data_IF_837934525304
#
_entry.id   IF_837934525304
#
_cell.length_a   1.000
_cell.length_b   1.000
_cell.length_c   1.000
_cell.angle_alpha   90.00
_cell.angle_beta   90.00
_cell.angle_gamma   90.00
#
_symmetry.space_group_name_H-M   'P 1'
#
loop_
_entity.id
_entity.type
_entity.pdbx_description
1 polymer ?
#
# COMPACT_ATOMS: atom_id res chain seq x y z
N UNK A 1 24.83 11.57 -11.10
CA UNK A 1 23.69 12.41 -11.57
C UNK A 1 23.24 11.14 -12.56
N UNK A 2 22.92 10.02 -12.90
CA UNK A 2 21.89 9.46 -13.36
C UNK A 2 20.83 8.41 -12.26
N UNK A 3 21.46 8.79 -11.08
CA UNK A 3 20.38 7.85 -9.67
C UNK A 3 19.07 8.54 -9.45
N UNK A 4 19.17 9.91 -10.12
CA UNK A 4 18.41 11.50 -9.78
C UNK A 4 17.33 11.15 -10.83
N UNK A 5 17.18 10.55 -12.07
CA UNK A 5 16.14 10.80 -13.44
C UNK A 5 15.38 9.71 -12.71
N UNK A 6 13.98 10.44 -12.80
CA UNK A 6 12.94 9.07 -13.22
C UNK A 6 13.36 8.38 -14.61
N UNK A 7 12.98 7.64 -14.48
CA UNK A 7 12.92 6.34 -15.69
C UNK A 7 11.24 6.14 -16.16
N UNK A 8 10.92 6.88 -17.21
CA UNK A 8 9.24 6.57 -17.42
C UNK A 8 8.97 5.11 -17.49
N UNK A 9 7.91 4.75 -17.26
CA UNK A 9 7.19 3.47 -17.62
C UNK A 9 6.18 3.56 -17.86
N UNK A 10 5.33 2.08 -18.64
CA UNK A 10 4.01 2.11 -19.27
C UNK A 10 3.46 0.88 -18.76
N UNK A 11 2.30 1.29 -18.27
CA UNK A 11 1.35 0.22 -17.72
C UNK A 11 -0.44 0.79 -18.05
N UNK A 12 -1.19 -0.02 -17.77
CA UNK A 12 -2.50 -0.21 -17.15
C UNK A 12 -2.66 -0.86 -15.98
N UNK A 13 -3.91 -0.31 -15.71
CA UNK A 13 -4.83 -0.81 -14.10
C UNK A 13 -5.93 -0.58 -14.47
N UNK A 14 -6.94 -1.58 -13.70
CA UNK A 14 -8.28 -1.60 -13.98
C UNK A 14 -8.71 -1.81 -12.34
N UNK A 15 -9.11 -1.42 -11.37
CA UNK A 15 -9.76 -1.91 -10.34
C UNK A 15 -11.03 -2.06 -10.17
N UNK A 16 -12.20 -2.91 -9.95
CA UNK A 16 -13.52 -2.77 -9.73
C UNK A 16 -14.02 -2.72 -8.08
N UNK A 17 -14.52 -1.40 -7.07
CA UNK A 17 -14.71 -1.20 -6.57
C UNK A 17 -16.27 -1.27 -6.19
N UNK A 18 -16.48 -1.99 -4.85
CA UNK A 18 -18.15 -2.30 -4.82
C UNK A 18 -17.96 -2.95 -3.11
N UNK A 19 -19.56 -2.64 -3.01
CA UNK A 19 -19.98 -2.74 -1.74
C UNK A 19 -19.71 -3.95 -0.51
N UNK A 20 -19.56 -4.56 0.24
CA UNK A 20 -19.71 -5.73 0.82
C UNK A 20 -21.42 -6.41 0.37
N UNK A 21 -22.39 -5.83 0.30
CA UNK A 21 -23.39 -6.68 0.12
C UNK A 21 -23.18 -6.81 -1.45
N UNK A 22 -23.01 -6.16 -2.57
CA UNK A 22 -22.59 -5.99 -3.58
C UNK A 22 -22.00 -7.42 -3.92
N UNK A 23 -20.76 -7.83 -3.76
CA UNK A 23 -20.07 -8.45 -3.88
C UNK A 23 -20.35 -9.87 -2.94
N UNK A 24 -21.24 -10.08 -1.97
CA UNK A 24 -22.07 -11.17 -1.53
C UNK A 24 -23.41 -11.73 -2.85
N UNK A 25 -23.89 -10.40 -3.07
CA UNK A 25 -25.24 -10.85 -4.05
C UNK A 25 -24.34 -11.37 -5.59
N UNK A 26 -23.20 -10.79 -6.05
CA UNK A 26 -22.77 -11.22 -7.39
C UNK A 26 -21.23 -12.24 -6.96
N UNK A 27 -21.70 -13.12 -5.74
CA UNK A 27 -20.67 -14.02 -4.80
C UNK A 27 -18.93 -13.85 -5.88
N UNK A 28 -19.12 -12.85 -5.42
CA UNK A 28 -17.51 -12.71 -6.17
C UNK A 28 -16.39 -12.93 -4.67
N UNK A 29 -15.88 -14.35 -5.20
CA UNK A 29 -15.04 -15.01 -4.32
C UNK A 29 -13.42 -14.47 -4.54
N UNK A 30 -13.29 -13.84 -5.35
CA UNK A 30 -12.07 -13.07 -5.66
C UNK A 30 -11.70 -11.50 -5.15
N UNK A 31 -12.69 -11.32 -4.15
CA UNK A 31 -12.83 -9.72 -3.12
C UNK A 31 -11.51 -10.00 -1.90
N UNK A 32 -11.30 -8.54 -2.07
CA UNK A 32 -10.27 -8.40 -1.39
C UNK A 32 -11.07 -6.86 -0.41
N UNK A 33 -10.84 -6.57 0.81
CA UNK A 33 -10.84 -5.44 1.59
C UNK A 33 -9.96 -4.89 1.51
N UNK A 34 -10.30 -2.98 1.64
CA UNK A 34 -9.42 -2.23 1.33
C UNK A 34 -10.03 -1.12 2.88
N UNK A 35 -8.49 -0.73 3.74
CA UNK A 35 -8.87 0.28 4.94
C UNK A 35 -9.14 1.51 3.96
N UNK A 36 -9.46 2.66 4.44
CA UNK A 36 -9.74 3.93 3.73
C UNK A 36 -8.19 4.65 3.51
N UNK A 37 -8.25 4.96 2.66
CA UNK A 37 -6.42 5.68 2.22
C UNK A 37 -6.51 6.84 3.25
N UNK A 38 -5.20 6.99 4.34
CA UNK A 38 -4.65 7.93 4.80
C UNK A 38 -3.46 8.53 3.93
N UNK A 39 -3.71 9.77 3.98
CA UNK A 39 -3.06 10.99 3.26
C UNK A 39 -2.42 11.80 4.12
N UNK A 40 -0.75 12.53 3.65
CA UNK A 40 -0.33 13.93 4.24
C UNK A 40 0.94 14.21 3.08
N UNK A 41 1.30 15.54 3.23
CA UNK A 41 2.26 16.26 2.36
C UNK A 41 3.35 16.70 3.19
N UNK A 42 4.54 16.53 2.64
CA UNK A 42 5.81 17.08 3.31
C UNK A 42 5.70 18.68 3.28
N UNK A 43 6.40 19.49 4.34
CA UNK A 43 6.60 20.64 4.43
C UNK A 43 7.48 21.02 2.81
N UNK A 44 8.76 19.90 2.93
CA UNK A 44 9.53 20.15 1.96
C UNK A 44 9.64 19.09 1.13
N UNK A 45 9.45 18.98 -0.37
CA UNK A 45 9.85 18.03 -1.40
C UNK A 45 11.52 17.09 -1.02
N UNK A 46 11.26 15.69 -1.33
CA UNK A 46 12.20 14.69 -0.46
C UNK A 46 13.05 15.55 -1.38
N UNK A 47 13.78 15.56 -2.61
CA UNK A 47 14.88 15.90 -3.23
C UNK A 47 15.16 17.52 -3.05
N UNK A 48 14.77 17.89 -2.54
CA UNK A 48 15.08 19.42 -1.66
C UNK A 48 16.49 19.35 -0.72
N UNK A 49 17.04 18.17 -0.67
CA UNK A 49 18.22 18.25 0.01
C UNK A 49 17.91 17.88 1.56
N UNK A 50 19.37 17.23 2.19
CA UNK A 50 19.17 17.32 3.62
C UNK A 50 18.51 15.95 3.67
N UNK A 51 18.36 15.82 5.21
CA UNK A 51 18.15 14.05 5.22
C UNK A 51 17.17 13.72 5.15
N UNK A 52 16.52 12.91 4.55
CA UNK A 52 15.24 12.28 4.25
C UNK A 52 14.92 11.55 5.45
N UNK A 53 13.83 11.84 6.39
CA UNK A 53 13.29 10.77 7.43
C UNK A 53 11.74 10.12 6.73
N UNK A 54 11.90 9.06 7.08
CA UNK A 54 10.30 8.40 7.06
C UNK A 54 8.99 8.38 8.70
N UNK A 55 9.28 9.63 9.22
CA UNK A 55 8.39 10.20 10.25
C UNK A 55 6.82 10.36 9.70
N UNK A 56 7.02 11.35 8.30
CA UNK A 56 5.61 11.20 8.15
C UNK A 56 4.55 9.83 7.80
N UNK A 57 5.55 8.97 7.37
CA UNK A 57 4.63 7.67 6.42
C UNK A 57 4.60 6.88 7.86
N UNK A 58 5.39 6.95 8.75
CA UNK A 58 5.11 6.13 10.14
C UNK A 58 3.98 6.73 10.94
N UNK A 59 3.79 8.20 11.10
CA UNK A 59 2.65 8.55 11.47
C UNK A 59 1.49 8.41 10.64
N UNK A 60 1.28 8.32 9.50
CA UNK A 60 0.32 7.94 8.64
C UNK A 60 0.05 6.77 8.83
N UNK A 61 0.88 5.63 9.13
CA UNK A 61 1.15 4.11 9.50
C UNK A 61 0.62 3.83 10.81
N UNK A 62 0.61 4.02 11.81
CA UNK A 62 0.48 4.62 13.11
C UNK A 62 -1.16 4.63 13.09
N UNK A 63 -1.63 5.86 13.08
CA UNK A 63 -2.67 6.28 12.62
C UNK A 63 -3.79 5.52 11.74
N UNK A 64 -3.32 5.19 10.96
CA UNK A 64 -4.13 4.20 9.86
C UNK A 64 -4.54 2.75 11.02
N UNK A 65 -3.24 1.99 11.51
CA UNK A 65 -3.24 0.95 12.22
C UNK A 65 -4.25 1.10 13.32
N UNK A 66 -4.32 2.28 14.32
CA UNK A 66 -4.56 2.59 15.60
C UNK A 66 -6.99 2.55 14.93
N UNK A 67 -6.62 2.90 14.03
CA UNK A 67 -8.39 3.29 13.68
C UNK A 67 -8.48 2.02 13.20
N UNK A 68 -7.85 1.54 12.32
CA UNK A 68 -8.56 0.01 11.87
C UNK A 68 -8.72 -0.97 12.74
N UNK A 69 -8.07 -0.55 13.33
CA UNK A 69 -7.57 -2.29 14.68
C UNK A 69 -6.48 -3.28 13.98
N UNK A 70 -5.75 -3.15 12.87
CA UNK A 70 -5.04 -4.23 12.63
C UNK A 70 -3.93 -4.02 13.30
N UNK A 71 -3.12 -5.56 13.57
CA UNK A 71 -1.32 -5.68 14.25
C UNK A 71 -1.40 -5.27 13.60
N UNK A 72 0.30 -4.65 13.07
CA UNK A 72 1.30 -4.27 12.23
C UNK A 72 2.02 -5.86 12.31
N UNK A 73 2.05 -7.07 13.36
CA UNK A 73 2.83 -8.45 12.82
C UNK A 73 1.81 -8.86 12.00
N UNK A 74 -0.25 -8.73 11.69
CA UNK A 74 -0.62 -9.19 10.47
C UNK A 74 -0.28 -9.18 8.97
N UNK A 75 0.20 -7.73 8.90
CA UNK A 75 0.61 -7.24 7.61
C UNK A 75 2.39 -8.06 7.57
N UNK A 76 2.07 -8.73 6.05
CA UNK A 76 2.97 -9.89 5.82
C UNK A 76 4.09 -9.00 4.50
N UNK A 77 3.23 -8.05 3.90
CA UNK A 77 4.03 -7.54 2.81
C UNK A 77 3.64 -6.09 2.68
N UNK A 78 4.45 -5.26 1.84
CA UNK A 78 4.19 -3.57 2.21
C UNK A 78 4.67 -3.87 0.15
N UNK A 79 3.30 -3.02 -0.43
CA UNK A 79 4.01 -2.42 -1.66
C UNK A 79 4.39 -1.44 -1.62
N UNK A 80 5.34 -0.87 -2.09
CA UNK A 80 5.74 0.58 -2.33
C UNK A 80 5.68 0.82 -3.79
N UNK A 81 5.40 1.86 -4.23
CA UNK A 81 5.13 2.74 -5.08
C UNK A 81 7.17 3.31 -5.57
N UNK A 82 7.84 3.01 -4.95
CA UNK A 82 9.12 3.78 -5.14
C UNK A 82 9.76 3.30 -6.25
N UNK A 83 10.17 4.24 -6.81
CA UNK A 83 11.11 4.22 -7.86
C UNK A 83 12.51 3.92 -7.51
N UNK A 84 13.41 3.52 -8.66
CA UNK A 84 14.98 3.91 -8.61
C UNK A 84 15.42 4.82 -7.35
N UNK A 85 14.95 5.97 -6.95
CA UNK A 85 15.49 6.64 -6.47
C UNK A 85 15.38 6.69 -4.76
N UNK A 86 17.17 6.70 -4.10
CA UNK A 86 17.48 6.17 -3.16
C UNK A 86 17.13 6.77 -2.22
N UNK A 87 16.47 8.38 -2.05
CA UNK A 87 15.55 8.57 -1.03
C UNK A 87 14.22 8.56 -0.74
N UNK A 88 13.61 8.38 -1.96
CA UNK A 88 11.82 7.67 -2.08
C UNK A 88 12.20 6.57 -0.94
N UNK A 89 12.79 5.34 -1.76
CA UNK A 89 12.84 4.02 -0.85
C UNK A 89 13.32 4.07 0.79
N UNK A 90 14.58 5.15 1.05
CA UNK A 90 15.26 4.93 1.97
C UNK A 90 14.16 5.63 3.29
N UNK A 91 12.91 6.90 2.55
CA UNK A 91 11.77 7.27 3.47
C UNK A 91 10.89 6.21 3.82
N UNK A 92 10.62 5.36 3.06
CA UNK A 92 9.90 4.73 3.00
C UNK A 92 9.83 3.42 3.51
N UNK A 93 11.56 2.77 3.87
CA UNK A 93 12.01 1.61 4.68
C UNK A 93 12.09 2.41 6.42
N UNK A 94 12.46 3.13 6.08
CA UNK A 94 12.75 4.29 7.53
C UNK A 94 10.91 4.80 8.23
N UNK A 95 10.26 4.50 7.49
CA UNK A 95 8.99 4.87 7.44
C UNK A 95 8.22 3.67 8.20
N UNK A 96 8.68 2.74 8.05
CA UNK A 96 8.06 1.22 8.53
C UNK A 96 8.53 1.17 9.82
N UNK A 97 9.86 1.75 10.60
CA UNK A 97 10.42 1.51 11.33
C UNK A 97 10.88 -0.05 12.06
N UNK A 98 10.29 -0.04 13.39
CA UNK A 98 10.53 -1.33 14.47
C UNK A 98 9.34 -2.10 13.94
N UNK A 99 8.13 -1.14 14.04
CA UNK A 99 6.69 -2.51 13.67
C UNK A 99 7.04 -3.51 12.76
N UNK A 100 7.42 -3.17 11.84
CA UNK A 100 7.93 -4.00 10.75
C UNK A 100 8.82 -4.72 10.40
N UNK A 101 9.83 -4.47 11.52
CA UNK A 101 11.26 -5.20 11.59
C UNK A 101 11.14 -7.11 11.30
N UNK A 102 9.84 -7.58 10.85
CA UNK A 102 9.68 -9.42 11.40
C UNK A 102 9.51 -8.74 9.58
N UNK A 103 9.33 -8.00 8.97
CA UNK A 103 9.63 -8.03 7.31
C UNK A 103 11.03 -8.56 7.04
N UNK A 104 11.12 -8.68 5.14
CA UNK A 104 12.49 -9.09 5.00
C UNK A 104 12.52 -7.96 3.78
N UNK A 105 13.12 -6.40 3.71
CA UNK A 105 12.74 -5.38 3.27
C UNK A 105 12.78 -5.43 1.66
N UNK A 106 13.60 -6.89 0.90
CA UNK A 106 14.28 -7.05 -0.04
C UNK A 106 12.92 -7.90 -0.81
N UNK A 107 12.26 -8.97 -0.03
CA UNK A 107 11.38 -9.99 -0.49
C UNK A 107 9.91 -9.73 -0.50
N UNK A 108 9.45 -8.82 0.96
CA UNK A 108 8.50 -8.70 1.39
C UNK A 108 8.02 -7.02 1.05
N UNK A 109 8.98 -6.45 0.99
CA UNK A 109 8.72 -4.51 0.36
C UNK A 109 9.09 -4.41 -0.89
N UNK A 110 8.32 -5.12 -1.96
CA UNK A 110 8.90 -4.88 -3.69
C UNK A 110 8.48 -3.12 -3.70
N UNK A 111 9.61 -2.72 -4.13
CA UNK A 111 9.60 -1.29 -4.60
C UNK A 111 9.19 -1.15 -6.49
N UNK A 112 7.86 -0.82 -6.50
CA UNK A 112 7.09 -0.96 -8.28
C UNK A 112 7.73 -0.62 -8.76
N UNK A 113 7.80 0.46 -8.53
CA UNK A 113 9.06 1.53 -10.12
C UNK A 113 9.90 1.62 -9.81
N UNK A 114 10.66 1.07 -9.28
CA UNK A 114 11.83 0.50 -9.22
C UNK A 114 12.17 -0.77 -10.56
N UNK A 115 11.12 -1.37 -10.29
CA UNK A 115 10.86 -2.63 -12.10
C UNK A 115 10.61 -1.90 -12.96
N UNK A 116 9.53 -1.37 -12.82
CA UNK A 116 8.30 -1.47 -13.85
C UNK A 116 8.29 0.46 -14.40
N UNK A 117 9.44 1.16 -14.10
CA UNK A 117 9.22 2.49 -13.87
C UNK A 117 8.52 3.38 -13.23
N UNK A 118 8.67 4.54 -13.39
CA UNK A 118 7.31 5.58 -13.21
C UNK A 118 6.06 5.57 -13.88
N UNK A 119 4.85 5.49 -13.00
CA UNK A 119 3.91 5.29 -13.51
C UNK A 119 2.56 6.32 -13.13
N UNK A 120 3.59 7.48 -12.96
CA UNK A 120 2.44 8.34 -12.48
C UNK A 120 1.20 8.39 -13.36
N UNK A 121 0.17 8.64 -13.37
CA UNK A 121 -0.82 9.01 -12.21
C UNK A 121 -1.35 7.48 -11.90
N UNK A 122 -0.77 6.34 -11.61
CA UNK A 122 -1.58 4.75 -11.90
C UNK A 122 -0.87 4.16 -11.11
N UNK A 123 0.18 4.42 -10.67
CA UNK A 123 1.34 3.85 -9.44
C UNK A 123 0.67 3.17 -8.38
N UNK A 124 -0.09 4.11 -7.75
CA UNK A 124 -0.81 3.75 -6.16
C UNK A 124 -2.06 2.46 -7.25
N UNK A 125 -2.81 2.63 -8.03
CA UNK A 125 -3.66 1.85 -8.61
C UNK A 125 -2.60 0.51 -8.53
N UNK A 126 -1.90 0.40 -9.41
CA UNK A 126 -0.68 -0.71 -9.75
C UNK A 126 -0.17 -1.16 -8.02
N UNK A 127 -0.27 -0.32 -7.11
CA UNK A 127 0.22 -1.24 -5.96
C UNK A 127 -1.01 -1.81 -5.67
N UNK A 128 -1.91 -1.41 -5.27
CA UNK A 128 -3.18 -2.00 -5.11
C UNK A 128 -3.36 -3.38 -5.59
N UNK A 129 -3.07 -3.51 -6.81
CA UNK A 129 -3.74 -4.94 -7.60
C UNK A 129 -2.62 -5.54 -6.84
N UNK A 130 -1.39 -5.41 -7.23
CA UNK A 130 -0.13 -6.35 -6.46
C UNK A 130 -0.53 -6.46 -5.38
N UNK A 131 -0.63 -5.59 -4.55
CA UNK A 131 -1.71 -5.83 -3.19
C UNK A 131 -2.58 -6.97 -2.70
N UNK A 132 -3.53 -6.58 -3.64
CA UNK A 132 -4.50 -7.51 -3.97
C UNK A 132 -4.36 -9.22 -4.66
N UNK A 133 -3.36 -9.40 -5.97
CA UNK A 133 -2.66 -10.66 -5.66
C UNK A 133 -1.62 -11.36 -4.77
N UNK A 134 -1.66 -10.33 -3.89
CA UNK A 134 -0.50 -10.44 -2.48
C UNK A 134 -1.42 -11.41 -2.29
N UNK A 135 -2.75 -10.88 -1.07
CA UNK A 135 -3.88 -11.22 -0.23
C UNK A 135 -4.40 -11.97 -1.08
N UNK A 136 -4.86 -12.42 -1.97
CA UNK A 136 -5.58 -13.79 -2.81
C UNK A 136 -4.81 -14.33 -2.57
N UNK A 137 -3.28 -14.60 -2.83
CA UNK A 137 -2.15 -15.60 -2.97
C UNK A 137 -1.91 -16.08 -1.55
N UNK A 138 -1.95 -15.33 -1.09
CA UNK A 138 -1.68 -15.73 0.77
C UNK A 138 -2.56 -15.87 1.71
N UNK A 139 -3.91 -15.51 1.69
CA UNK A 139 -4.45 -14.96 2.78
C UNK A 139 -4.27 -14.30 4.10
N UNK A 140 -3.31 -13.19 3.66
CA UNK A 140 -2.48 -12.60 4.44
C UNK A 140 -2.55 -10.78 4.44
N UNK A 141 -2.63 -9.98 5.49
CA UNK A 141 -2.87 -8.48 4.82
C UNK A 141 -1.33 -7.83 4.16
N UNK A 142 -1.54 -6.91 3.46
CA UNK A 142 -0.44 -5.92 2.43
C UNK A 142 -1.26 -4.70 2.82
N UNK A 143 0.29 -3.74 3.05
CA UNK A 143 0.47 -2.40 3.41
C UNK A 143 0.74 -1.91 2.02
N UNK A 144 -0.05 -0.53 1.28
CA UNK A 144 0.68 0.11 0.35
C UNK A 144 1.01 1.13 0.81
N UNK A 145 2.22 1.32 0.37
CA UNK A 145 2.62 3.17 0.33
C UNK A 145 2.87 3.62 -0.85
N UNK A 146 2.24 4.98 -0.91
CA UNK A 146 2.51 5.82 -2.31
C UNK A 146 3.65 7.30 -1.66
N UNK A 147 4.84 6.94 -2.66
CA UNK A 147 5.53 8.07 -2.32
C UNK A 147 6.15 8.63 -3.31
N UNK A 148 5.64 7.89 -4.38
CA UNK A 148 6.55 8.93 -5.92
C UNK A 148 6.60 10.56 -5.66
N UNK A 149 5.32 10.96 -5.48
CA UNK A 149 5.40 12.39 -5.78
C UNK A 149 6.44 12.94 -4.16
N UNK A 150 6.51 14.19 -4.67
CA UNK A 150 7.81 14.77 -3.92
C UNK A 150 7.08 15.45 -2.79
N UNK A 151 5.86 15.34 -2.57
CA UNK A 151 5.55 15.82 -1.33
C UNK A 151 4.70 15.33 -0.53
N UNK A 152 3.59 14.27 -1.27
CA UNK A 152 2.23 13.62 -0.82
C UNK A 152 2.89 12.04 -0.75
N UNK A 153 2.30 12.21 0.81
CA UNK A 153 2.13 10.49 1.17
C UNK A 153 0.90 10.00 1.38
N UNK A 154 0.58 8.80 0.41
CA UNK A 154 -0.68 7.90 0.87
C UNK A 154 -0.27 6.50 1.89
N UNK A 155 -1.33 6.02 2.26
CA UNK A 155 -1.03 4.54 2.83
C UNK A 155 -2.68 4.17 3.46
N UNK A 156 -2.49 2.68 2.94
CA UNK A 156 -3.55 1.80 3.03
C UNK A 156 -3.53 0.43 2.54
N UNK A 157 -4.45 -0.38 3.68
CA UNK A 157 -4.42 -1.74 4.41
C UNK A 157 -5.20 -2.13 3.03
N UNK A 158 -4.90 -3.34 2.27
CA UNK A 158 -5.28 -4.36 1.67
C UNK A 158 -5.38 -5.71 2.77
N UNK A 159 -6.78 -6.18 2.59
CA UNK A 159 -7.33 -7.40 3.61
C UNK A 159 -7.87 -8.59 2.94
N UNK A 160 -7.36 -9.86 3.52
CA UNK A 160 -8.57 -10.91 3.26
C UNK A 160 -9.81 -10.38 3.14
N UNK A 161 -11.12 -11.02 2.60
CA UNK A 161 -12.48 -10.59 3.14
C UNK A 161 -12.53 -11.69 3.73
N UNK A 162 -13.10 -10.90 5.63
CA UNK A 162 -14.00 -11.99 6.51
C UNK A 162 -14.50 -12.44 5.90
N UNK A 163 -15.04 -13.76 5.81
CA UNK A 163 -16.64 -14.50 5.79
C UNK A 163 -17.61 -13.78 6.70
N UNK A 164 -18.49 -13.08 5.48
CA UNK A 164 -19.98 -12.43 6.20
C UNK A 164 -20.46 -13.28 6.91
N UNK A 165 -21.20 -13.57 7.94
CA UNK A 165 -22.14 -13.96 8.97
C UNK A 165 -23.19 -14.14 8.19
N UNK A 166 -23.74 -15.85 7.70
CA UNK A 166 -24.28 -15.37 7.12
C UNK A 166 -25.96 -15.37 8.28
N UNK A 167 -26.85 -14.73 8.16
CA UNK A 167 -27.91 -13.77 8.28
C UNK A 167 -29.01 -14.89 8.00
N UNK A 168 -28.85 -15.93 8.83
CA UNK A 168 -30.21 -16.74 8.53
C UNK A 168 -31.58 -16.15 8.80
N UNK A 169 -32.06 -15.64 7.68
CA UNK A 169 -32.94 -15.18 7.59
C UNK A 169 -34.10 -16.37 7.94
N UNK A 170 -34.87 -16.37 9.46
CA UNK A 170 -35.39 -17.45 9.91
C UNK A 170 -36.49 -16.99 9.33
N UNK A 171 -37.56 -18.04 8.03
CA UNK A 171 -38.54 -17.65 7.52
C UNK A 171 -39.22 -17.83 8.62
N UNK A 172 -39.96 -17.08 9.28
CA UNK A 172 -41.62 -17.66 10.28
C UNK A 172 -42.46 -17.59 9.45
#
# INVERSE_FOLDING_TARGET
QHQERQIPGEGAVALLLASPPLIAELELDDSIAISRLSVASRDKPVDAGGRVTGKLIDQLITGLLDVTGIAPSSIKSVMLTTDHRANYLAEALEGLGQSFEHLDPIKDCPAIGATVGELSPISGFVALACARARVLATGESALCISNQHPRDRGVLVAMPMSPQPVIETSSN
#
